data_IF_267566286798
#
_entry.id   IF_267566286798
#
_cell.length_a   1.000
_cell.length_b   1.000
_cell.length_c   1.000
_cell.angle_alpha   90.00
_cell.angle_beta   90.00
_cell.angle_gamma   90.00
#
_symmetry.space_group_name_H-M   'P 1'
#
loop_
_entity.id
_entity.type
_entity.pdbx_description
1 polymer ?
#
# COMPACT_ATOMS: atom_id res chain seq x y z
N UNK A 1 -16.49 6.90 -2.08
CA UNK A 1 -17.01 5.85 -3.31
C UNK A 1 -16.60 6.70 -4.76
N UNK A 2 -17.05 7.74 -5.10
CA UNK A 2 -16.79 8.32 -6.81
C UNK A 2 -15.27 8.54 -6.71
N UNK A 3 -14.29 9.13 -5.78
CA UNK A 3 -12.98 9.34 -5.99
C UNK A 3 -12.64 8.15 -6.29
N UNK A 4 -12.80 7.45 -5.60
CA UNK A 4 -12.17 5.66 -5.42
C UNK A 4 -12.30 5.07 -6.53
N UNK A 5 -13.95 4.81 -6.88
CA UNK A 5 -14.24 4.68 -8.31
C UNK A 5 -12.97 5.50 -9.49
N UNK A 6 -12.93 6.52 -9.84
CA UNK A 6 -12.50 7.36 -10.51
C UNK A 6 -10.80 6.52 -10.65
N UNK A 7 -10.18 7.23 -9.37
CA UNK A 7 -8.88 6.39 -9.35
C UNK A 7 -8.79 5.11 -9.91
N UNK A 8 -9.58 4.49 -9.48
CA UNK A 8 -9.62 2.77 -9.77
C UNK A 8 -9.71 2.57 -11.78
N UNK A 9 -10.60 3.62 -11.96
CA UNK A 9 -10.88 3.29 -12.90
C UNK A 9 -9.66 4.18 -14.15
N UNK A 10 -8.73 5.09 -13.37
CA UNK A 10 -7.54 5.59 -14.37
C UNK A 10 -6.89 4.25 -14.20
N UNK A 11 -6.28 3.81 -12.71
CA UNK A 11 -5.48 2.37 -13.02
C UNK A 11 -5.84 1.08 -13.92
N UNK A 12 -7.15 0.73 -13.74
CA UNK A 12 -7.93 -0.32 -14.78
C UNK A 12 -7.25 -0.55 -16.18
N UNK A 13 -6.99 0.26 -17.21
CA UNK A 13 -6.58 0.61 -18.14
C UNK A 13 -4.91 -0.37 -18.24
N UNK A 14 -4.67 -0.26 -17.33
CA UNK A 14 -2.93 -1.26 -17.04
C UNK A 14 -3.37 -2.28 -16.22
N UNK A 15 -4.61 -2.89 -16.01
CA UNK A 15 -5.35 -4.23 -15.41
C UNK A 15 -5.51 -4.73 -16.88
N UNK A 16 -4.89 -5.81 -17.18
CA UNK A 16 -5.18 -7.04 -18.00
C UNK A 16 -6.50 -6.56 -18.88
N UNK A 17 -6.70 -6.16 -19.98
CA UNK A 17 -7.90 -6.15 -20.99
C UNK A 17 -9.04 -6.74 -20.82
N UNK A 18 -8.80 -7.85 -20.46
CA UNK A 18 -10.06 -9.18 -20.26
C UNK A 18 -10.65 -9.06 -18.57
N UNK A 19 -9.99 -8.53 -17.80
CA UNK A 19 -10.66 -9.02 -16.08
C UNK A 19 -11.47 -7.11 -15.77
N UNK A 20 -11.76 -6.61 -16.63
CA UNK A 20 -12.78 -5.44 -15.97
C UNK A 20 -14.19 -6.01 -15.15
N UNK A 21 -14.27 -7.03 -15.14
CA UNK A 21 -14.62 -7.73 -13.60
C UNK A 21 -14.33 -7.74 -12.21
N UNK A 22 -12.94 -7.49 -12.03
CA UNK A 22 -12.52 -7.20 -11.05
C UNK A 22 -12.27 -5.71 -10.31
N UNK A 23 -12.91 -4.63 -11.42
CA UNK A 23 -12.74 -3.68 -10.71
C UNK A 23 -13.67 -3.14 -9.76
N UNK A 24 -14.97 -3.88 -10.01
CA UNK A 24 -15.77 -3.62 -9.11
C UNK A 24 -16.05 -4.17 -7.59
N UNK A 25 -15.19 -5.66 -7.15
CA UNK A 25 -15.05 -5.95 -5.96
C UNK A 25 -14.06 -5.53 -5.68
N UNK A 26 -12.82 -5.19 -6.67
CA UNK A 26 -11.97 -3.70 -5.77
C UNK A 26 -12.27 -2.49 -5.14
N UNK A 27 -13.15 -1.69 -6.06
CA UNK A 27 -13.59 -0.60 -5.48
C UNK A 27 -14.58 -0.71 -4.34
N UNK A 28 -15.75 -2.17 -3.85
CA UNK A 28 -16.34 -2.56 -3.00
C UNK A 28 -15.01 -2.65 -1.90
N UNK A 29 -14.28 -3.20 -2.00
CA UNK A 29 -13.56 -3.80 -1.10
C UNK A 29 -12.52 -2.60 -0.47
N UNK A 30 -11.90 -1.85 -1.48
CA UNK A 30 -11.62 -0.58 -0.95
C UNK A 30 -12.26 0.62 -0.05
N UNK A 31 -13.57 0.27 -0.23
CA UNK A 31 -14.51 1.56 0.26
C UNK A 31 -14.96 0.93 1.54
N UNK A 32 -14.95 -0.45 1.97
CA UNK A 32 -15.18 -1.10 2.81
C UNK A 32 -13.74 -1.13 3.92
N UNK A 33 -12.59 -1.11 3.12
CA UNK A 33 -11.45 -1.00 3.82
C UNK A 33 -11.06 0.29 4.41
N UNK A 34 -11.59 1.33 3.54
CA UNK A 34 -11.76 2.54 3.90
C UNK A 34 -12.17 3.57 5.19
N UNK A 35 -14.02 2.66 5.55
CA UNK A 35 -15.06 2.74 6.41
C UNK A 35 -14.25 2.52 7.71
N UNK A 36 -13.60 1.05 7.52
CA UNK A 36 -12.90 -0.15 8.25
C UNK A 36 -11.76 0.99 9.12
N UNK A 37 -11.10 1.94 8.25
CA UNK A 37 -9.88 3.07 8.59
C UNK A 37 -10.24 3.86 9.45
N UNK A 38 -11.37 4.76 8.53
CA UNK A 38 -11.99 5.36 9.91
C UNK A 38 -12.36 5.16 11.26
N UNK A 39 -13.37 4.00 11.15
CA UNK A 39 -13.27 3.68 12.49
C UNK A 39 -12.09 3.35 13.23
N UNK A 40 -11.20 3.12 12.56
CA UNK A 40 -10.04 2.40 13.15
C UNK A 40 -9.11 3.93 13.91
N UNK A 41 -9.34 4.64 13.20
CA UNK A 41 -9.13 5.98 13.32
C UNK A 41 -10.19 7.05 14.94
N UNK A 42 -11.20 6.51 15.31
CA UNK A 42 -12.29 7.21 15.82
C UNK A 42 -12.23 5.82 17.51
N UNK A 43 -12.25 4.96 16.80
CA UNK A 43 -12.01 3.93 18.14
C UNK A 43 -10.68 3.70 18.56
N UNK A 44 -9.71 3.57 17.85
CA UNK A 44 -8.44 2.98 18.56
C UNK A 44 -7.25 4.87 18.76
N UNK A 45 -7.37 5.35 17.35
CA UNK A 45 -5.91 6.40 17.45
C UNK A 45 -6.95 7.54 18.23
N UNK A 46 -8.13 7.61 18.61
CA UNK A 46 -8.38 9.21 19.24
C UNK A 46 -8.42 9.13 20.84
N UNK A 47 -8.95 7.48 21.54
CA UNK A 47 -8.61 7.38 22.63
C UNK A 47 -7.03 7.42 22.93
N UNK A 48 -6.28 6.94 22.38
CA UNK A 48 -4.91 7.12 22.40
C UNK A 48 -4.12 8.13 22.41
N UNK A 49 -4.61 8.94 21.93
CA UNK A 49 -4.03 10.43 21.95
C UNK A 49 -4.73 11.48 22.86
N UNK A 50 -5.76 11.14 23.46
CA UNK A 50 -6.48 12.04 23.62
C UNK A 50 -5.92 11.33 25.25
N UNK A 51 -6.13 10.00 25.82
CA UNK A 51 -5.57 9.62 27.06
C UNK A 51 -4.02 10.66 27.17
N UNK A 52 -2.86 10.00 26.04
CA UNK A 52 -1.86 10.94 26.28
C UNK A 52 -2.02 12.24 26.17
N UNK A 53 -2.36 13.08 25.96
CA UNK A 53 -2.61 14.46 26.49
C UNK A 53 -3.71 14.91 27.54
N UNK A 54 -4.44 14.04 27.78
CA UNK A 54 -4.77 14.30 29.32
C UNK A 54 -4.23 13.72 30.27
N UNK A 55 -3.06 12.47 30.24
CA UNK A 55 -2.34 12.40 30.92
C UNK A 55 -0.78 13.35 31.70
N UNK A 56 -0.66 13.89 30.29
CA UNK A 56 0.54 15.49 30.38
C UNK A 56 -0.28 16.70 31.05
N UNK A 57 -1.32 16.48 31.48
CA UNK A 57 -2.18 17.68 31.58
C UNK A 57 -1.55 17.98 33.09
N UNK A 58 -1.20 19.22 33.93
CA UNK A 58 -1.07 19.11 35.66
C UNK A 58 -2.24 19.10 36.59
N UNK A 59 -2.13 18.52 37.42
CA UNK A 59 -3.47 18.57 38.60
C UNK A 59 -3.90 20.15 38.88
N UNK A 60 -5.04 20.01 38.45
CA UNK A 60 -6.07 21.62 38.04
C UNK A 60 -6.24 22.20 37.18
N UNK A 61 -5.41 22.06 35.88
CA UNK A 61 -5.71 22.30 34.30
C UNK A 61 -6.53 21.74 33.94
N UNK A 62 -8.11 22.46 33.47
CA UNK A 62 -9.02 21.92 32.88
C UNK A 62 -8.56 21.55 31.08
N UNK A 63 -8.51 20.46 30.65
CA UNK A 63 -8.18 20.11 29.46
C UNK A 63 -9.35 20.58 28.26
N UNK A 64 -9.27 21.97 27.66
CA UNK A 64 -10.24 22.23 27.06
C UNK A 64 -9.93 22.84 25.57
N UNK A 65 -10.21 21.61 24.71
CA UNK A 65 -9.87 21.60 23.61
C UNK A 65 -10.88 22.21 22.45
N UNK A 66 -10.07 22.97 21.65
CA UNK A 66 -10.88 24.05 20.68
C UNK A 66 -11.41 23.31 19.77
N UNK A 67 -13.35 23.35 19.68
CA UNK A 67 -13.42 22.56 18.81
C UNK A 67 -13.21 22.47 17.17
N UNK A 68 -12.47 23.38 16.94
CA UNK A 68 -11.80 23.58 15.31
C UNK A 68 -10.99 23.15 14.96
N UNK A 69 -10.05 22.74 15.92
CA UNK A 69 -8.64 22.14 16.54
C UNK A 69 -9.28 20.66 16.23
N UNK A 70 -9.89 20.48 17.41
CA UNK A 70 -10.34 18.81 17.23
C UNK A 70 -11.55 18.69 15.86
N UNK A 71 -11.95 19.15 15.37
CA UNK A 71 -12.83 18.36 14.06
C UNK A 71 -11.85 18.49 13.01
N UNK A 72 -10.67 19.72 13.02
CA UNK A 72 -9.49 19.57 11.95
C UNK A 72 -8.73 18.60 12.34
N UNK A 73 -8.50 18.17 13.41
CA UNK A 73 -7.84 17.17 13.43
C UNK A 73 -8.63 15.69 13.07
N UNK A 74 -10.17 15.56 13.64
CA UNK A 74 -10.52 14.23 13.06
C UNK A 74 -11.16 14.13 12.06
N UNK A 75 -11.47 15.38 11.00
CA UNK A 75 -10.79 14.79 9.59
C UNK A 75 -9.73 14.81 9.10
N UNK A 76 -8.52 15.50 9.31
CA UNK A 76 -7.41 14.72 8.39
C UNK A 76 -7.20 13.29 8.93
N UNK A 77 -7.14 12.92 10.42
CA UNK A 77 -7.16 11.51 10.78
C UNK A 77 -8.01 10.39 9.94
N UNK A 78 -9.30 10.68 9.39
CA UNK A 78 -9.96 9.91 8.81
C UNK A 78 -9.62 10.25 7.59
N UNK A 79 -8.90 11.01 7.32
CA UNK A 79 -8.58 10.93 5.73
C UNK A 79 -7.30 10.34 5.70
N UNK A 80 -6.24 10.50 6.65
CA UNK A 80 -4.68 9.58 6.86
C UNK A 80 -4.83 8.54 7.16
N UNK A 81 -5.61 7.86 7.61
CA UNK A 81 -6.05 6.52 8.04
C UNK A 81 -6.89 5.81 7.19
N UNK A 82 -7.77 6.25 6.68
CA UNK A 82 -9.18 5.91 5.64
C UNK A 82 -7.82 5.54 4.28
N UNK A 83 -7.52 6.21 4.11
CA UNK A 83 -5.94 6.13 3.17
C UNK A 83 -5.02 5.27 3.21
N UNK A 84 -4.35 5.07 4.17
CA UNK A 84 -3.21 4.28 4.96
C UNK A 84 -4.26 2.91 5.00
N UNK A 85 -5.19 2.77 5.52
CA UNK A 85 -5.85 1.32 5.05
C UNK A 85 -6.56 0.47 3.94
N UNK A 86 -6.14 1.60 2.30
CA UNK A 86 -6.05 1.25 1.20
C UNK A 86 -5.04 0.63 0.64
N UNK A 87 -3.83 0.31 1.81
CA UNK A 87 -1.89 0.22 1.79
C UNK A 87 -2.35 -1.30 1.12
N UNK A 88 -2.55 -2.36 1.58
CA UNK A 88 -3.15 -4.21 1.09
C UNK A 88 -3.68 -3.76 -0.40
N UNK A 89 -4.95 -3.15 -0.52
CA UNK A 89 -5.59 -3.02 -2.10
C UNK A 89 -4.07 -2.71 -3.15
N UNK A 90 -3.56 -1.30 -2.41
CA UNK A 90 -2.56 -1.23 -3.34
C UNK A 90 -1.54 -2.01 -3.81
N UNK A 91 -0.85 -2.53 -2.47
CA UNK A 91 0.10 -3.75 -3.03
C UNK A 91 -0.22 -5.12 -3.43
N UNK A 92 -1.50 -5.39 -3.72
CA UNK A 92 -2.23 -6.57 -4.28
C UNK A 92 -2.22 -5.78 -5.71
N UNK A 93 -2.84 -4.97 -6.00
CA UNK A 93 -2.82 -4.16 -7.07
C UNK A 93 -1.39 -4.33 -8.38
N UNK A 94 -0.65 -3.84 -7.49
CA UNK A 94 1.17 -3.23 -7.69
C UNK A 94 1.84 -4.72 -8.25
N UNK A 95 1.48 -5.94 -7.70
CA UNK A 95 1.57 -6.96 -7.68
C UNK A 95 1.22 -7.78 -9.00
N UNK A 96 -0.04 -7.76 -9.30
CA UNK A 96 -1.14 -8.02 -9.63
C UNK A 96 -0.68 -7.25 -11.51
N UNK A 97 -0.69 -5.94 -11.22
CA UNK A 97 -0.33 -5.80 -12.80
C UNK A 97 1.24 -6.32 -13.21
N UNK A 98 2.27 -6.81 -12.07
CA UNK A 98 3.31 -6.95 -12.56
C UNK A 98 4.40 -5.73 -12.48
N UNK A 99 4.01 -4.57 -11.52
CA UNK A 99 4.65 -3.43 -11.58
C UNK A 99 6.21 -3.54 -10.34
N UNK A 100 5.49 -4.29 -9.74
CA UNK A 100 6.37 -4.37 -8.34
C UNK A 100 6.15 -6.57 -8.06
N UNK A 101 7.41 -7.01 -8.16
CA UNK A 101 7.37 -8.10 -7.39
C UNK A 101 7.59 -8.58 -6.06
N UNK A 102 6.88 -9.61 -5.60
CA UNK A 102 6.72 -10.13 -3.83
C UNK A 102 7.98 -9.78 -3.47
N UNK A 103 8.72 -10.32 -3.95
CA UNK A 103 10.27 -9.97 -3.37
C UNK A 103 10.74 -8.65 -3.54
N UNK A 104 10.70 -8.11 -4.01
CA UNK A 104 10.65 -6.73 -3.36
C UNK A 104 9.68 -5.90 -2.88
N UNK A 105 8.55 -6.22 -2.91
CA UNK A 105 8.06 -5.85 -1.48
C UNK A 105 7.86 -6.47 -0.49
N UNK A 106 8.71 -7.45 0.13
CA UNK A 106 9.50 -8.27 0.71
C UNK A 106 10.63 -7.16 0.90
N UNK A 107 11.51 -6.63 0.68
CA UNK A 107 12.34 -6.42 0.63
C UNK A 107 12.29 -5.11 1.08
N UNK A 108 11.13 -4.43 0.72
CA UNK A 108 10.78 -3.17 1.19
C UNK A 108 10.41 -3.06 2.72
N UNK A 109 10.09 -3.81 3.26
CA UNK A 109 9.69 -4.18 4.56
C UNK A 109 10.69 -3.07 5.69
N UNK A 110 11.52 -2.67 5.46
CA UNK A 110 11.76 -1.77 6.43
C UNK A 110 11.78 -0.27 5.97
N UNK A 111 11.30 0.15 4.78
CA UNK A 111 11.37 1.24 4.44
C UNK A 111 9.61 1.41 5.58
N UNK A 112 8.95 0.38 5.23
CA UNK A 112 7.61 0.83 5.46
C UNK A 112 7.37 0.86 7.21
N UNK A 113 8.24 -0.02 7.87
CA UNK A 113 8.19 -0.25 9.35
C UNK A 113 7.95 1.70 9.28
N UNK A 114 9.14 2.18 8.78
CA UNK A 114 10.25 3.35 8.80
C UNK A 114 8.82 4.62 8.45
N UNK A 115 8.38 4.58 7.13
CA UNK A 115 6.67 5.23 7.35
C UNK A 115 5.94 4.86 8.29
N UNK A 116 5.53 3.89 8.89
CA UNK A 116 4.51 3.69 9.70
C UNK A 116 4.71 4.27 11.21
N UNK A 117 6.21 4.64 11.75
CA UNK A 117 6.56 4.90 12.65
C UNK A 117 6.57 6.49 12.43
N UNK A 118 7.17 7.05 11.32
CA UNK A 118 7.01 8.74 10.90
C UNK A 118 5.07 9.09 10.85
N UNK A 119 4.35 7.89 10.36
CA UNK A 119 2.58 8.26 10.22
C UNK A 119 2.58 8.27 11.80
N UNK A 120 2.91 7.46 12.44
CA UNK A 120 2.79 7.56 13.96
C UNK A 120 2.97 8.51 14.90
N UNK A 121 4.16 8.98 14.78
CA UNK A 121 5.04 10.44 15.26
C UNK A 121 4.72 11.27 14.88
N UNK A 122 3.52 11.75 13.92
CA UNK A 122 2.40 12.85 13.38
C UNK A 122 1.08 12.65 14.33
N UNK A 123 0.87 11.93 14.24
CA UNK A 123 -0.41 11.59 15.09
C UNK A 123 -0.13 11.19 17.12
N UNK A 124 0.69 10.62 17.00
CA UNK A 124 1.37 10.52 18.82
C UNK A 124 2.25 11.93 18.80
N UNK A 125 2.50 12.33 20.29
CA UNK A 125 3.26 13.12 20.60
C UNK A 125 4.70 12.16 20.84
N UNK A 126 5.97 12.47 21.38
CA UNK A 126 6.84 12.06 21.29
C UNK A 126 6.88 10.68 22.14
N UNK A 127 5.90 9.66 22.51
CA UNK A 127 5.98 9.05 23.57
C UNK A 127 5.98 7.39 22.68
N UNK A 128 7.30 7.06 23.06
CA UNK A 128 6.88 5.35 22.45
C UNK A 128 6.29 4.50 22.39
N UNK A 129 5.54 4.35 23.71
CA UNK A 129 4.64 3.51 23.35
C UNK A 129 3.48 3.36 22.99
N UNK A 130 2.87 4.10 22.70
CA UNK A 130 1.73 5.31 21.66
C UNK A 130 2.06 5.28 20.64
N UNK A 131 3.42 5.79 20.03
CA UNK A 131 3.48 5.25 19.13
C UNK A 131 3.90 4.33 18.56
N UNK A 132 4.40 3.05 18.98
CA UNK A 132 4.61 1.38 18.75
C UNK A 132 3.22 1.11 18.60
N UNK A 133 2.21 1.23 19.40
CA UNK A 133 0.64 0.43 19.71
C UNK A 133 -0.08 1.31 18.07
N UNK A 134 0.53 2.41 17.53
CA UNK A 134 -0.49 2.79 16.52
C UNK A 134 0.61 2.29 15.44
N UNK A 135 1.85 2.41 14.96
CA UNK A 135 2.83 1.70 14.18
C UNK A 135 2.83 0.27 13.74
N UNK A 136 2.25 -0.75 14.53
CA UNK A 136 2.09 -1.70 14.52
C UNK A 136 1.29 -2.16 13.54
N UNK A 137 -0.26 -1.81 14.04
CA UNK A 137 -1.04 -2.32 12.98
C UNK A 137 -1.17 -1.45 11.76
N UNK A 138 -0.01 -0.20 11.37
CA UNK A 138 -0.19 -0.14 9.93
C UNK A 138 0.54 -0.80 9.45
N UNK A 139 1.99 -1.32 10.19
CA UNK A 139 2.78 -2.65 9.85
C UNK A 139 2.34 -3.89 9.15
N UNK A 140 1.13 -4.06 10.38
CA UNK A 140 0.36 -5.11 9.71
C UNK A 140 -0.44 -5.29 8.77
N UNK A 141 -1.38 -4.45 8.51
CA UNK A 141 -1.97 -3.76 7.38
C UNK A 141 -1.12 -4.22 5.72
N UNK A 142 0.39 -3.85 5.60
CA UNK A 142 1.60 -3.94 4.78
C UNK A 142 1.55 -5.38 4.52
N UNK A 143 1.69 -6.27 5.58
CA UNK A 143 1.81 -7.37 5.56
C UNK A 143 0.87 -8.24 5.24
N UNK A 144 -0.63 -8.04 5.73
CA UNK A 144 -1.39 -8.70 5.20
C UNK A 144 -2.07 -8.04 3.29
N UNK A 145 -1.66 -7.25 3.32
CA UNK A 145 -1.45 -6.52 1.60
C UNK A 145 -0.78 -8.00 1.25
N UNK A 146 0.48 -8.07 1.46
CA UNK A 146 1.63 -8.98 0.56
C UNK A 146 1.16 -10.47 1.00
N UNK A 147 0.42 -10.75 2.24
CA UNK A 147 0.21 -12.21 2.18
C UNK A 147 -0.99 -12.32 1.27
N UNK A 148 -2.05 -11.53 0.84
CA UNK A 148 -3.28 -11.30 0.56
C UNK A 148 -3.21 -11.78 -0.91
N UNK A 149 -1.86 -11.00 -1.80
CA UNK A 149 -1.51 -10.84 -2.89
C UNK A 149 -1.28 -12.15 -3.24
N UNK A 150 -0.62 -12.66 -2.22
CA UNK A 150 0.37 -14.21 -2.91
C UNK A 150 -1.09 -15.06 -2.95
N UNK A 151 -2.21 -14.98 -2.11
CA UNK A 151 -3.57 -16.07 -2.45
C UNK A 151 -3.97 -15.61 -3.77
N UNK A 152 -4.15 -14.43 -4.15
CA UNK A 152 -5.04 -13.83 -5.05
C UNK A 152 -4.10 -13.61 -6.55
N UNK A 153 -2.25 -13.73 -6.72
CA UNK A 153 -2.10 -13.69 -7.79
C UNK A 153 -1.70 -14.90 -8.29
N UNK A 154 -2.00 -15.81 -9.35
CA UNK A 154 -1.54 -16.57 -9.94
C UNK A 154 -0.04 -16.12 -10.30
N UNK A 155 1.04 -16.85 -9.85
CA UNK A 155 2.21 -16.38 -10.41
C UNK A 155 2.61 -16.41 -12.17
N UNK A 156 2.45 -14.62 -12.38
CA UNK A 156 2.82 -14.49 -13.80
C UNK A 156 4.18 -14.48 -13.50
N UNK A 157 4.74 -15.48 -14.47
CA UNK A 157 5.53 -16.02 -14.16
C UNK A 157 6.94 -14.75 -14.74
N UNK A 158 7.93 -14.53 -14.03
CA UNK A 158 8.82 -13.88 -14.54
C UNK A 158 9.26 -14.20 -15.89
N UNK A 159 9.32 -12.65 -16.49
CA UNK A 159 9.51 -12.82 -17.95
C UNK A 159 10.89 -13.69 -18.16
N UNK A 160 11.22 -14.74 -18.69
CA UNK A 160 12.09 -15.92 -18.77
C UNK A 160 12.79 -15.67 -20.51
N UNK A 161 13.45 -13.95 -19.83
CA UNK A 161 14.20 -13.21 -20.50
C UNK A 161 15.46 -13.73 -19.72
N UNK A 162 15.70 -14.95 -20.32
CA UNK A 162 17.39 -15.40 -20.54
C UNK A 162 17.98 -15.18 -21.54
N UNK A 163 19.26 -14.09 -20.88
CA UNK A 163 20.34 -13.51 -22.18
C UNK A 163 20.66 -15.11 -23.06
N UNK A 164 20.55 -14.82 -24.22
CA UNK A 164 20.95 -16.22 -25.17
C UNK A 164 22.12 -16.70 -24.69
N UNK A 165 22.68 -17.56 -24.30
CA UNK A 165 23.72 -18.22 -24.45
C UNK A 165 24.56 -18.00 -25.26
N UNK A 166 25.77 -18.39 -24.91
CA UNK A 166 26.92 -17.20 -26.16
C UNK A 166 26.67 -18.44 -27.29
N UNK A 167 26.45 -19.47 -27.07
CA UNK A 167 26.37 -20.78 -28.18
C UNK A 167 25.06 -20.46 -29.12
N UNK A 168 24.34 -19.81 -28.52
CA UNK A 168 22.84 -19.52 -29.77
C UNK A 168 22.93 -17.86 -30.01
N UNK A 169 23.79 -16.99 -28.82
CA UNK A 169 24.13 -16.41 -29.85
C UNK A 169 25.39 -16.65 -31.39
N UNK A 170 26.72 -17.43 -30.93
CA UNK A 170 26.98 -17.95 -31.95
C UNK A 170 26.07 -18.55 -33.19
N UNK A 171 25.22 -19.57 -33.03
CA UNK A 171 24.09 -19.86 -34.20
C UNK A 171 23.25 -19.02 -34.75
N UNK A 172 22.97 -17.85 -34.06
CA UNK A 172 22.02 -17.09 -34.55
C UNK A 172 22.93 -16.35 -35.47
N UNK A 173 24.22 -15.86 -35.40
CA UNK A 173 24.99 -15.01 -35.98
C UNK A 173 25.74 -15.82 -37.43
N UNK A 174 25.79 -17.07 -37.02
CA UNK A 174 26.10 -18.14 -38.55
C UNK A 174 24.85 -18.12 -39.01
N UNK A 175 23.69 -18.04 -38.79
CA UNK A 175 22.39 -17.95 -39.42
C UNK A 175 22.00 -17.16 -40.31
N UNK A 176 22.32 -16.29 -39.65
CA UNK A 176 22.50 -14.37 -40.70
C UNK A 176 23.38 -14.40 -41.48
N UNK A 177 24.84 -14.92 -41.69
CA UNK A 177 25.99 -14.98 -42.59
C UNK A 177 25.63 -15.68 -43.68
N UNK A 178 24.78 -17.22 -43.63
CA UNK A 178 24.48 -18.21 -44.23
C UNK A 178 23.08 -17.00 -45.26
N UNK A 179 22.10 -16.18 -44.62
CA UNK A 179 21.01 -15.50 -45.21
C UNK A 179 21.89 -14.63 -45.71
N UNK A 180 22.87 -13.97 -45.51
CA UNK A 180 23.17 -12.79 -46.58
C UNK A 180 23.87 -13.07 -47.69
N UNK A 181 25.12 -14.34 -46.96
CA UNK A 181 25.48 -14.76 -48.57
C UNK A 181 24.86 -15.75 -49.22
N UNK A 182 23.39 -16.01 -49.16
CA UNK A 182 22.55 -16.61 -49.78
C UNK A 182 21.59 -15.27 -51.54
N UNK A 183 22.32 -14.48 -51.26
CA UNK A 183 21.72 -13.40 -51.56
C UNK A 183 22.62 -12.86 -52.69
N UNK A 184 23.40 -13.77 -53.40
CA UNK A 184 24.37 -13.06 -54.48
C UNK A 184 23.40 -14.09 -55.71
#
# INVERSE_FOLDING_TARGET
PYVLYQAWAFVAPGLYAHEKRLVLPLVVTSFVLFLIGMAFAYFLVFPVVFAFMSAMAPEGVAWMTDIDKYFSFALTSFLVFGLTFEVPVVVIVLIRMGVVSIEKMVAARPYVIVGAFVIAAIFTPPDVISQFMLAVPLWLLYELGIVLSRFVSRPVGESDWKAPTDEEMERELDRSERESTGLK
#
